data_IF_739643784145
#
_entry.id   IF_739643784145
#
_cell.length_a   1.000
_cell.length_b   1.000
_cell.length_c   1.000
_cell.angle_alpha   90.00
_cell.angle_beta   90.00
_cell.angle_gamma   90.00
#
_symmetry.space_group_name_H-M   'P 1'
#
loop_
_entity.id
_entity.type
_entity.pdbx_description
1 polymer ?
#
# COMPACT_ATOMS: atom_id res chain seq x y z
N UNK A 1 -35.66 33.19 50.27
CA UNK A 1 -34.93 31.61 50.77
C UNK A 1 -34.87 30.66 49.98
N UNK A 2 -34.29 30.03 49.92
CA UNK A 2 -34.00 28.86 49.46
C UNK A 2 -35.20 27.64 48.78
N UNK A 3 -35.44 27.02 48.14
CA UNK A 3 -34.15 26.02 47.43
C UNK A 3 -35.18 25.35 46.56
N UNK A 4 -35.20 24.86 45.21
CA UNK A 4 -34.54 23.67 44.56
C UNK A 4 -35.67 22.81 44.65
N UNK A 5 -36.32 22.00 43.33
CA UNK A 5 -35.78 20.38 42.74
C UNK A 5 -36.20 20.61 41.65
N UNK A 6 -35.68 20.60 40.48
CA UNK A 6 -34.25 19.30 39.89
C UNK A 6 -35.48 18.78 39.01
N UNK A 7 -35.15 19.26 37.80
CA UNK A 7 -35.90 18.15 36.41
C UNK A 7 -35.09 16.73 36.08
N UNK A 8 -35.75 15.92 35.78
CA UNK A 8 -35.33 14.68 35.85
C UNK A 8 -35.20 14.51 34.23
N UNK A 9 -34.16 14.90 33.62
CA UNK A 9 -33.61 14.80 31.94
C UNK A 9 -32.71 13.32 32.28
N UNK A 10 -33.78 12.25 31.75
CA UNK A 10 -32.61 11.11 32.01
C UNK A 10 -31.78 10.82 30.44
N UNK A 11 -30.62 11.48 30.55
CA UNK A 11 -30.05 11.01 29.42
C UNK A 11 -29.47 9.73 29.28
N UNK A 12 -29.74 8.98 28.04
CA UNK A 12 -29.40 7.47 27.73
C UNK A 12 -28.13 7.91 27.28
N UNK A 13 -26.84 7.60 27.96
CA UNK A 13 -25.69 7.69 27.16
C UNK A 13 -25.53 6.44 26.07
N UNK A 14 -25.79 6.23 25.40
CA UNK A 14 -25.36 4.65 24.32
C UNK A 14 -24.28 5.20 24.14
N UNK A 15 -24.05 3.61 24.97
CA UNK A 15 -22.48 3.04 24.49
C UNK A 15 -22.23 2.64 23.25
N UNK A 16 -21.82 3.66 21.87
CA UNK A 16 -21.10 3.44 21.19
C UNK A 16 -19.86 2.59 21.29
N UNK A 17 -19.34 1.22 21.21
CA UNK A 17 -18.45 0.47 20.94
C UNK A 17 -18.29 0.67 19.86
N UNK A 18 -16.72 1.06 19.57
CA UNK A 18 -16.42 1.87 18.33
C UNK A 18 -15.94 0.14 18.04
N UNK A 19 -16.57 -0.40 16.98
CA UNK A 19 -16.29 -1.61 16.28
C UNK A 19 -14.56 -1.77 15.63
N UNK A 20 -13.87 -1.85 16.14
CA UNK A 20 -12.23 -1.70 15.93
C UNK A 20 -12.44 -2.81 14.31
N UNK A 21 -12.47 -2.16 13.33
CA UNK A 21 -12.25 -2.52 12.08
C UNK A 21 -10.37 -2.60 11.59
N UNK A 22 -10.18 -3.99 11.08
CA UNK A 22 -8.65 -3.86 10.45
C UNK A 22 -8.33 -2.21 9.53
N UNK A 23 -7.12 -1.42 10.43
CA UNK A 23 -7.13 -0.55 9.71
C UNK A 23 -7.48 -0.06 8.44
N UNK A 24 -7.91 0.80 7.77
CA UNK A 24 -8.29 1.30 7.29
C UNK A 24 -6.87 1.78 6.44
N UNK A 25 -6.50 1.17 5.84
CA UNK A 25 -5.07 1.51 4.45
C UNK A 25 -5.20 2.25 3.68
N UNK A 26 -4.88 3.27 3.44
CA UNK A 26 -4.82 4.57 2.14
C UNK A 26 -4.94 4.07 1.28
N UNK A 27 -6.30 4.65 0.53
CA UNK A 27 -6.36 3.97 -0.71
C UNK A 27 -5.88 5.43 -1.78
N UNK A 28 -5.61 6.86 -1.17
CA UNK A 28 -5.10 7.85 -2.10
C UNK A 28 -3.66 7.83 -2.05
N UNK A 29 -2.99 8.34 -2.97
CA UNK A 29 -1.38 8.22 -2.83
C UNK A 29 -1.05 9.75 -2.26
N UNK A 30 0.20 9.94 -1.95
CA UNK A 30 0.87 11.31 -1.93
C UNK A 30 1.23 12.12 -2.91
N UNK A 31 0.65 12.99 -3.01
CA UNK A 31 -0.08 14.18 -4.19
C UNK A 31 1.64 14.37 -4.46
N UNK A 32 2.64 14.59 -3.36
CA UNK A 32 4.11 14.94 -3.48
C UNK A 32 4.79 13.98 -4.60
N UNK A 33 4.37 12.87 -4.88
CA UNK A 33 5.25 11.71 -5.52
C UNK A 33 4.16 11.58 -7.30
N UNK A 34 4.37 11.89 -8.21
CA UNK A 34 4.00 11.71 -9.53
C UNK A 34 3.49 10.25 -9.65
N UNK A 35 2.47 10.71 -10.19
CA UNK A 35 1.54 9.18 -10.85
C UNK A 35 1.91 9.04 -12.19
N UNK A 36 2.83 7.88 -12.20
CA UNK A 36 2.77 6.44 -13.72
C UNK A 36 4.52 7.24 -14.27
N UNK A 37 4.89 7.67 -12.85
CA UNK A 37 6.57 7.80 -13.13
C UNK A 37 7.65 6.92 -12.86
N UNK A 38 8.53 6.58 -13.56
CA UNK A 38 9.47 5.26 -12.70
C UNK A 38 10.33 5.86 -12.21
N UNK A 39 10.77 7.12 -12.34
CA UNK A 39 11.89 7.45 -11.43
C UNK A 39 11.55 7.17 -10.06
N UNK A 40 10.42 7.59 -8.99
CA UNK A 40 10.57 7.45 -8.23
C UNK A 40 10.73 5.90 -7.31
N UNK A 41 10.65 5.39 -8.12
CA UNK A 41 10.70 3.87 -7.91
C UNK A 41 11.91 3.06 -8.24
N UNK A 42 12.22 3.89 -8.92
CA UNK A 42 14.17 3.07 -9.06
C UNK A 42 15.19 3.46 -7.46
N UNK A 43 15.47 1.70 -7.86
CA UNK A 43 16.39 1.52 -6.62
C UNK A 43 15.54 0.18 -6.19
N UNK A 44 16.35 0.08 -4.44
CA UNK A 44 16.60 -1.73 -3.70
C UNK A 44 15.17 -1.30 -2.80
N UNK A 45 14.62 -2.36 -2.67
CA UNK A 45 13.51 -2.19 -1.63
C UNK A 45 12.97 -3.76 -1.07
N UNK A 46 12.57 -3.20 0.67
CA UNK A 46 11.82 -4.32 1.10
C UNK A 46 10.58 -4.67 0.94
N UNK A 47 10.14 -5.86 1.05
CA UNK A 47 8.20 -5.87 1.07
C UNK A 47 8.32 -6.96 2.35
N UNK A 48 7.12 -6.72 2.67
CA UNK A 48 6.42 -6.90 3.60
C UNK A 48 5.06 -6.53 3.58
N UNK A 49 4.13 -6.91 4.84
CA UNK A 49 3.15 -6.59 5.46
C UNK A 49 3.24 -5.39 6.00
N UNK A 50 1.87 -4.61 6.15
CA UNK A 50 1.91 -3.39 7.02
C UNK A 50 1.92 -4.03 8.36
N UNK A 51 2.28 -3.11 9.35
CA UNK A 51 2.28 -3.17 11.00
C UNK A 51 0.96 -2.84 11.19
N UNK A 52 -0.14 -3.97 11.82
CA UNK A 52 -1.44 -3.67 12.22
C UNK A 52 -1.41 -4.70 13.29
N UNK A 53 -2.03 -3.91 14.29
CA UNK A 53 -2.61 -5.04 15.68
C UNK A 53 -2.87 -6.22 15.38
N UNK A 54 -3.36 -6.30 14.42
CA UNK A 54 -4.11 -7.77 14.37
C UNK A 54 -2.83 -9.04 13.43
N UNK A 55 -1.83 -8.21 13.37
CA UNK A 55 -0.95 -9.37 12.51
C UNK A 55 0.23 -9.77 13.29
N UNK A 56 0.17 -11.03 13.71
CA UNK A 56 1.00 -11.40 14.84
C UNK A 56 2.30 -12.07 14.03
N UNK A 57 2.53 -11.73 12.61
CA UNK A 57 3.78 -11.42 12.13
C UNK A 57 4.00 -10.54 11.28
N UNK A 58 5.12 -10.00 11.64
CA UNK A 58 5.35 -8.44 10.91
C UNK A 58 6.56 -9.05 9.92
N UNK A 59 5.86 -10.25 8.90
CA UNK A 59 7.04 -10.92 8.38
C UNK A 59 7.46 -10.13 7.16
N UNK A 60 8.81 -9.65 6.85
CA UNK A 60 9.35 -9.17 5.62
C UNK A 60 9.13 -10.37 4.80
N UNK A 61 9.10 -10.24 3.68
CA UNK A 61 8.59 -11.22 2.69
C UNK A 61 9.82 -11.03 1.80
N UNK A 62 10.37 -9.90 1.86
CA UNK A 62 11.61 -9.64 1.07
C UNK A 62 12.50 -8.58 1.88
N UNK A 63 13.58 -8.92 2.29
CA UNK A 63 14.75 -8.37 3.13
C UNK A 63 15.70 -7.26 2.08
N UNK A 64 16.54 -6.37 2.95
CA UNK A 64 16.96 -5.67 2.31
C UNK A 64 18.77 -6.43 2.09
N UNK A 65 18.98 -7.31 2.79
CA UNK A 65 20.21 -8.78 2.63
C UNK A 65 19.88 -8.77 0.89
N UNK A 66 19.04 -9.13 0.48
CA UNK A 66 18.77 -9.68 -0.95
C UNK A 66 17.32 -8.82 -1.47
N UNK A 67 17.51 -7.51 -1.23
CA UNK A 67 16.34 -6.52 -2.30
C UNK A 67 15.85 -6.94 -2.97
N UNK A 68 14.21 -6.32 -3.80
CA UNK A 68 13.42 -6.41 -4.45
C UNK A 68 14.35 -5.49 -5.21
N UNK A 69 15.34 -5.32 -6.60
CA UNK A 69 16.25 -4.36 -7.08
C UNK A 69 14.73 -4.00 -8.28
N UNK A 70 14.19 -2.54 -8.15
CA UNK A 70 13.68 -2.39 -9.36
C UNK A 70 14.30 -1.14 -10.19
N UNK A 71 14.72 -1.63 -11.58
CA UNK A 71 15.28 -0.64 -12.46
C UNK A 71 14.51 -0.55 -13.65
N UNK A 72 14.64 0.65 -14.11
CA UNK A 72 14.25 1.32 -15.41
C UNK A 72 14.41 0.42 -16.72
N UNK A 73 13.05 0.03 -17.58
CA UNK A 73 13.19 -0.78 -18.41
C UNK A 73 12.38 -0.26 -19.68
N UNK A 74 12.75 1.02 -20.09
CA UNK A 74 12.44 2.01 -21.27
C UNK A 74 11.69 3.19 -20.75
N UNK A 75 11.41 4.07 -21.55
CA UNK A 75 10.52 5.26 -20.81
C UNK A 75 9.58 5.65 -19.91
N UNK A 76 8.60 4.07 -20.09
CA UNK A 76 7.20 4.00 -19.35
C UNK A 76 7.16 2.86 -18.43
N UNK A 77 8.17 2.30 -18.38
CA UNK A 77 8.22 0.48 -17.76
C UNK A 77 9.87 0.36 -16.70
N UNK A 78 8.74 -0.16 -15.99
CA UNK A 78 10.21 -0.86 -14.72
C UNK A 78 10.24 -2.22 -14.89
N UNK A 79 11.51 -2.78 -14.58
CA UNK A 79 12.03 -4.28 -14.12
C UNK A 79 12.46 -4.46 -12.82
N UNK A 80 11.33 -5.53 -12.29
CA UNK A 80 11.44 -6.42 -11.19
C UNK A 80 12.60 -7.53 -10.88
N UNK A 81 13.42 -7.45 -10.10
CA UNK A 81 14.64 -8.54 -9.94
C UNK A 81 15.04 -8.90 -8.58
N UNK A 82 15.44 -10.05 -8.14
CA UNK A 82 15.96 -10.14 -7.15
C UNK A 82 17.81 -11.00 -7.32
N UNK A 83 18.39 -10.39 -6.81
CA UNK A 83 19.97 -11.05 -7.08
C UNK A 83 20.12 -12.80 -7.01
N UNK A 84 18.96 -12.84 -6.45
CA UNK A 84 18.78 -14.83 -5.78
C UNK A 84 17.86 -15.47 -6.84
N UNK A 85 16.82 -14.55 -7.49
CA UNK A 85 15.75 -15.01 -8.54
C UNK A 85 16.83 -15.53 -9.90
N UNK A 86 16.15 -16.61 -10.13
CA UNK A 86 16.85 -17.39 -11.28
C UNK A 86 16.13 -17.16 -12.82
N UNK A 87 15.31 -16.40 -12.05
CA UNK A 87 13.93 -16.28 -13.17
C UNK A 87 14.32 -14.92 -14.35
N UNK A 88 13.56 -14.34 -15.46
CA UNK A 88 13.90 -13.58 -15.64
C UNK A 88 13.18 -12.10 -14.61
N UNK A 89 13.80 -10.95 -15.10
CA UNK A 89 12.98 -9.60 -14.44
C UNK A 89 11.04 -9.44 -14.99
N UNK A 90 10.65 -9.35 -13.82
CA UNK A 90 9.41 -9.38 -14.10
C UNK A 90 9.31 -7.82 -14.62
N UNK A 91 8.77 -7.79 -16.24
CA UNK A 91 8.49 -6.09 -16.46
C UNK A 91 7.22 -5.52 -16.88
N UNK A 92 6.99 -4.52 -16.13
CA UNK A 92 5.75 -3.57 -15.91
C UNK A 92 5.71 -2.48 -16.56
N UNK A 93 4.92 -2.00 -17.45
CA UNK A 93 3.88 -0.36 -18.03
C UNK A 93 3.54 0.14 -16.39
N UNK A 94 4.04 1.37 -16.40
CA UNK A 94 3.77 2.39 -15.55
C UNK A 94 2.48 3.31 -16.43
N UNK A 95 1.36 3.29 -15.62
CA UNK A 95 0.23 3.77 -16.31
C UNK A 95 -0.76 4.94 -14.55
N UNK A 96 -0.41 6.10 -15.30
CA UNK A 96 -1.49 6.79 -14.44
C UNK A 96 -2.95 6.65 -14.38
N UNK A 97 -3.63 6.20 -13.48
CA UNK A 97 -5.05 6.24 -13.75
C UNK A 97 -5.88 6.55 -12.32
N UNK A 98 -7.55 7.22 -12.19
CA UNK A 98 -7.59 7.49 -11.28
C UNK A 98 -6.77 8.17 -10.04
N UNK A 99 -5.47 8.73 -10.23
CA UNK A 99 -5.07 9.59 -9.06
C UNK A 99 -4.12 8.72 -8.59
N UNK A 100 -3.77 7.66 -9.22
CA UNK A 100 -2.74 6.49 -8.77
C UNK A 100 -1.55 5.83 -9.84
N UNK A 101 -0.83 5.29 -9.50
CA UNK A 101 0.14 4.50 -10.47
C UNK A 101 -0.46 3.30 -10.53
N UNK A 102 -0.49 2.84 -11.87
CA UNK A 102 -0.64 1.08 -11.69
C UNK A 102 0.02 0.84 -12.71
N UNK A 103 0.82 -0.45 -12.11
CA UNK A 103 1.85 -1.55 -12.83
C UNK A 103 0.92 -2.61 -13.14
N UNK A 104 1.53 -2.57 -14.74
CA UNK A 104 1.06 -3.72 -15.86
C UNK A 104 1.81 -4.47 -16.52
N UNK A 105 1.95 -6.03 -16.06
CA UNK A 105 2.66 -6.93 -16.46
C UNK A 105 2.48 -6.65 -17.83
N UNK A 106 3.98 -6.24 -18.44
CA UNK A 106 3.97 -6.70 -20.06
C UNK A 106 3.51 -7.78 -20.57
N UNK A 107 3.58 -8.65 -19.73
CA UNK A 107 3.40 -10.07 -20.08
C UNK A 107 2.37 -10.64 -18.84
N UNK A 108 1.69 -12.28 -19.18
CA UNK A 108 1.03 -12.52 -18.06
C UNK A 108 1.00 -12.34 -16.23
N UNK A 109 0.37 -11.68 -16.00
CA UNK A 109 0.48 -11.70 -14.31
C UNK A 109 -0.70 -10.41 -13.94
N UNK A 110 -0.74 -10.52 -12.80
CA UNK A 110 -1.90 -9.37 -12.27
C UNK A 110 -1.41 -8.13 -12.10
N UNK A 111 -2.02 -7.12 -12.90
CA UNK A 111 -2.27 -5.29 -12.06
C UNK A 111 -2.21 -5.50 -11.27
N UNK A 112 -1.37 -4.53 -10.57
CA UNK A 112 -1.67 -3.28 -9.53
C UNK A 112 -1.56 -2.13 -9.32
N UNK A 113 -2.54 -1.83 -8.40
CA UNK A 113 -2.49 -0.13 -7.91
C UNK A 113 -1.18 0.12 -6.96
N UNK A 114 -0.33 1.43 -6.86
CA UNK A 114 0.10 1.65 -5.75
C UNK A 114 -0.49 2.67 -5.50
N UNK A 115 -0.13 3.14 -3.84
CA UNK A 115 -0.61 3.75 -3.26
C UNK A 115 0.93 4.55 -2.93
N UNK A 116 1.78 5.65 -3.13
CA UNK A 116 2.36 6.19 -1.95
C UNK A 116 2.38 6.36 -0.89
N UNK A 117 3.11 6.35 -0.08
CA UNK A 117 2.93 6.91 1.50
C UNK A 117 3.80 8.40 1.95
N UNK A 118 5.12 7.98 1.35
CA UNK A 118 6.23 9.44 0.76
C UNK A 118 7.06 8.85 -0.26
N UNK A 119 8.31 9.56 -0.19
CA UNK A 119 9.44 8.95 -1.43
C UNK A 119 10.05 7.92 -1.27
N UNK A 120 9.73 7.02 -0.05
CA UNK A 120 10.53 6.07 0.48
C UNK A 120 9.69 4.82 0.76
N UNK A 121 8.37 4.76 0.57
CA UNK A 121 7.23 3.81 1.02
C UNK A 121 6.24 3.52 0.15
N UNK A 122 5.41 2.90 -0.05
CA UNK A 122 4.17 2.67 -0.88
C UNK A 122 3.76 0.77 -0.65
N UNK A 123 2.48 1.47 -0.75
CA UNK A 123 1.49 0.04 -0.25
C UNK A 123 1.18 -0.59 -2.29
N UNK A 124 1.17 -1.85 -2.88
CA UNK A 124 1.05 -2.21 -3.13
C UNK A 124 -0.10 -3.22 -3.39
N UNK A 125 -0.84 -2.84 -4.19
CA UNK A 125 -2.79 -3.69 -4.03
C UNK A 125 -2.28 -4.57 -5.22
N UNK A 126 -2.28 -6.09 -4.73
CA UNK A 126 -3.10 -6.69 -6.22
C UNK A 126 -4.08 -6.39 -6.68
N UNK A 127 -4.57 -6.00 -8.09
CA UNK A 127 -5.96 -5.74 -9.03
C UNK A 127 -6.18 -7.59 -9.23
N UNK A 128 -7.46 -7.59 -8.58
CA UNK A 128 -8.31 -9.06 -9.38
C UNK A 128 -8.46 -9.07 -10.63
N UNK A 129 -8.80 -10.36 -11.46
CA UNK A 129 -9.27 -10.39 -12.41
C UNK A 129 -10.86 -9.55 -12.76
N UNK A 130 -11.72 -9.00 -12.02
CA UNK A 130 -12.50 -8.41 -11.98
C UNK A 130 -12.11 -6.98 -12.01
N UNK A 131 -10.97 -6.70 -11.91
CA UNK A 131 -10.32 -4.99 -11.80
C UNK A 131 -10.27 -4.64 -11.16
N UNK A 132 -10.93 -5.44 -9.40
CA UNK A 132 -10.99 -4.52 -8.33
C UNK A 132 -9.60 -5.34 -7.59
N UNK A 133 -9.40 -3.90 -7.05
CA UNK A 133 -7.87 -3.65 -5.98
C UNK A 133 -8.38 -4.57 -4.33
N UNK A 134 -7.75 -5.36 -4.26
CA UNK A 134 -7.48 -5.76 -3.14
C UNK A 134 -7.39 -5.06 -2.12
N UNK A 135 -7.85 -4.16 -1.46
CA UNK A 135 -7.66 -2.83 -0.26
C UNK A 135 -7.35 -3.41 1.24
N UNK A 136 -7.53 -4.67 1.24
CA UNK A 136 -7.38 -4.93 2.79
C UNK A 136 -5.99 -5.88 2.88
N UNK A 137 -5.50 -6.29 1.48
CA UNK A 137 -4.17 -6.89 1.36
C UNK A 137 -3.12 -6.40 0.87
N UNK A 138 -2.68 -4.87 1.30
CA UNK A 138 -1.35 -4.39 0.52
C UNK A 138 -0.02 -4.81 1.20
N UNK A 139 0.47 -5.00 0.11
CA UNK A 139 2.45 -5.20 0.17
C UNK A 139 2.95 -3.90 0.44
N UNK A 140 3.35 -3.80 2.01
CA UNK A 140 4.58 -2.50 1.70
C UNK A 140 5.55 -2.89 1.52
N UNK A 141 6.31 -1.74 0.32
CA UNK A 141 7.61 -1.44 0.20
C UNK A 141 8.01 -0.15 1.02
N UNK A 142 9.26 -0.79 1.56
CA UNK A 142 10.18 0.44 2.15
C UNK A 142 11.93 0.22 1.30
N UNK A 143 12.31 1.60 0.75
CA UNK A 143 13.48 1.73 0.49
C UNK A 143 14.28 1.08 1.69
N UNK A 144 15.39 0.41 0.83
CA UNK A 144 16.69 -0.05 1.70
C UNK A 144 17.91 1.28 1.83
N UNK A 145 18.21 1.40 2.95
CA UNK A 145 19.19 2.70 3.38
C UNK A 145 20.61 2.19 2.22
#
# INVERSE_FOLDING_TARGET
>A
MSRLHAALCATILALISPIAFAGDFPREGNPAVPNGVAAPFIGQWSVGFPDDETTIATSTLVGCDDPLDIALDGPEGIALSRKTDIEPPVRLTLKAFAGRTNWLPVTTGLSSVIVWLDADSFYRYEVSATGKADWDWPFLHRRCD
#
